data_IF_481455893012
#
_entry.id   IF_481455893012
#
_cell.length_a   1.000
_cell.length_b   1.000
_cell.length_c   1.000
_cell.angle_alpha   90.00
_cell.angle_beta   90.00
_cell.angle_gamma   90.00
#
_symmetry.space_group_name_H-M   'P 1'
#
loop_
_entity.id
_entity.type
_entity.pdbx_description
1 polymer ?
2 polymer ?
3 polymer ?
4 water ?
#
# COMPACT_ATOMS: atom_id res chain seq x y z
N UNK A 1 -31.74 21.02 2.22
CA UNK A 1 -31.79 21.09 0.73
C UNK A 1 -30.44 21.55 0.19
N UNK A 2 -30.18 21.26 -1.08
CA UNK A 2 -28.94 21.66 -1.74
C UNK A 2 -29.27 22.21 -3.12
N UNK A 3 -28.56 23.27 -3.54
CA UNK A 3 -28.83 23.83 -4.87
C UNK A 3 -28.82 22.78 -5.99
N UNK A 4 -29.80 22.87 -6.89
CA UNK A 4 -29.93 21.94 -8.00
C UNK A 4 -28.58 21.49 -8.51
N UNK A 5 -28.43 20.17 -8.63
CA UNK A 5 -27.18 19.59 -9.09
C UNK A 5 -26.39 19.06 -7.91
N UNK A 6 -26.01 19.96 -7.00
CA UNK A 6 -25.24 19.56 -5.83
C UNK A 6 -25.96 18.49 -5.03
N UNK A 7 -25.24 17.43 -4.76
CA UNK A 7 -25.77 16.31 -4.00
C UNK A 7 -25.47 16.55 -2.52
N UNK A 8 -26.28 15.98 -1.63
CA UNK A 8 -26.09 16.20 -0.21
C UNK A 8 -25.57 15.01 0.59
N UNK A 9 -24.63 15.27 1.49
CA UNK A 9 -24.09 14.23 2.34
C UNK A 9 -23.68 14.80 3.71
N UNK A 10 -24.31 14.26 4.76
CA UNK A 10 -24.10 14.70 6.14
C UNK A 10 -24.14 16.21 6.27
N UNK A 11 -25.18 16.81 5.68
CA UNK A 11 -25.34 18.25 5.75
C UNK A 11 -24.39 19.09 4.92
N UNK A 12 -24.00 18.59 3.76
CA UNK A 12 -23.10 19.34 2.90
C UNK A 12 -23.48 19.06 1.47
N UNK A 13 -23.11 19.96 0.56
CA UNK A 13 -23.45 19.77 -0.83
C UNK A 13 -22.24 19.53 -1.72
N UNK A 14 -22.23 18.36 -2.37
CA UNK A 14 -21.15 17.96 -3.26
C UNK A 14 -21.65 18.02 -4.70
N UNK A 15 -20.75 18.18 -5.68
CA UNK A 15 -21.13 18.24 -7.08
C UNK A 15 -19.96 17.85 -7.99
N UNK A 16 -20.25 17.12 -9.07
CA UNK A 16 -19.22 16.71 -10.00
C UNK A 16 -19.15 17.61 -11.21
N UNK A 17 -17.93 17.96 -11.63
CA UNK A 17 -17.72 18.80 -12.80
C UNK A 17 -16.82 18.12 -13.84
N UNK A 18 -17.36 17.87 -15.04
CA UNK A 18 -16.61 17.23 -16.12
C UNK A 18 -15.49 18.12 -16.64
N UNK A 19 -15.76 19.43 -16.62
CA UNK A 19 -14.83 20.46 -17.06
C UNK A 19 -13.42 20.26 -16.50
N UNK A 20 -12.53 19.69 -17.32
CA UNK A 20 -11.16 19.42 -16.90
C UNK A 20 -10.35 20.70 -16.69
N UNK A 21 -9.79 20.86 -15.50
CA UNK A 21 -8.98 22.03 -15.15
C UNK A 21 -7.79 21.56 -14.35
N UNK A 22 -6.88 22.47 -14.00
CA UNK A 22 -5.73 22.08 -13.20
C UNK A 22 -6.17 22.13 -11.73
N UNK A 23 -5.30 21.74 -10.81
CA UNK A 23 -5.70 21.75 -9.40
C UNK A 23 -6.20 23.09 -8.87
N UNK A 24 -5.35 24.12 -8.89
CA UNK A 24 -5.73 25.43 -8.39
C UNK A 24 -6.94 26.03 -9.12
N UNK A 25 -7.04 25.77 -10.42
CA UNK A 25 -8.13 26.26 -11.25
C UNK A 25 -9.47 25.62 -10.85
N UNK A 26 -9.44 24.34 -10.49
CA UNK A 26 -10.66 23.66 -10.08
C UNK A 26 -11.04 24.12 -8.68
N UNK A 27 -10.04 24.52 -7.90
CA UNK A 27 -10.27 24.99 -6.55
C UNK A 27 -10.92 26.36 -6.59
N UNK A 28 -10.38 27.25 -7.42
CA UNK A 28 -10.95 28.59 -7.55
C UNK A 28 -12.41 28.43 -7.95
N UNK A 29 -12.64 27.65 -9.00
CA UNK A 29 -13.97 27.39 -9.52
C UNK A 29 -14.96 26.91 -8.47
N UNK A 30 -14.46 26.25 -7.42
CA UNK A 30 -15.34 25.79 -6.36
C UNK A 30 -15.63 26.92 -5.38
N UNK A 31 -14.64 27.79 -5.15
CA UNK A 31 -14.83 28.90 -4.23
C UNK A 31 -15.40 30.06 -5.02
N UNK A 32 -16.30 29.73 -5.95
CA UNK A 32 -16.95 30.70 -6.81
C UNK A 32 -18.29 30.10 -7.25
N UNK A 33 -18.53 28.86 -6.83
CA UNK A 33 -19.75 28.15 -7.17
C UNK A 33 -20.68 28.13 -5.97
N UNK A 34 -20.19 28.60 -4.84
CA UNK A 34 -20.98 28.63 -3.63
C UNK A 34 -20.18 29.28 -2.51
N UNK A 35 -20.88 29.75 -1.48
CA UNK A 35 -20.19 30.40 -0.37
C UNK A 35 -19.54 29.32 0.49
N UNK A 36 -18.22 29.41 0.60
CA UNK A 36 -17.47 28.44 1.39
C UNK A 36 -17.37 27.10 0.71
N UNK A 37 -16.92 27.11 -0.54
CA UNK A 37 -16.78 25.86 -1.27
C UNK A 37 -15.39 25.72 -1.87
N UNK A 38 -14.91 24.48 -1.94
CA UNK A 38 -13.59 24.19 -2.51
C UNK A 38 -13.66 22.79 -3.09
N UNK A 39 -12.50 22.24 -3.42
CA UNK A 39 -12.44 20.87 -3.94
C UNK A 39 -12.87 19.98 -2.77
N UNK A 40 -13.74 19.03 -3.04
CA UNK A 40 -14.22 18.13 -2.00
C UNK A 40 -13.10 17.72 -1.03
N UNK A 41 -13.48 17.40 0.19
CA UNK A 41 -12.51 16.97 1.21
C UNK A 41 -13.04 15.65 1.73
N UNK A 42 -12.18 14.63 1.79
CA UNK A 42 -12.62 13.32 2.23
C UNK A 42 -12.03 12.85 3.55
N UNK A 43 -12.88 12.28 4.41
CA UNK A 43 -12.39 11.73 5.68
C UNK A 43 -11.82 10.37 5.32
N UNK A 44 -10.52 10.34 5.06
CA UNK A 44 -9.78 9.16 4.65
C UNK A 44 -10.62 7.89 4.53
N UNK A 45 -11.11 7.36 5.65
CA UNK A 45 -11.90 6.13 5.56
C UNK A 45 -13.28 6.28 6.20
N UNK A 46 -14.10 7.14 5.62
CA UNK A 46 -15.44 7.41 6.12
C UNK A 46 -16.43 7.02 5.03
N UNK A 47 -17.71 6.96 5.37
CA UNK A 47 -18.70 6.60 4.36
C UNK A 47 -18.78 7.70 3.34
N UNK A 48 -18.20 8.86 3.66
CA UNK A 48 -18.17 10.02 2.78
C UNK A 48 -17.39 9.65 1.52
N UNK A 49 -16.41 8.78 1.67
CA UNK A 49 -15.61 8.36 0.53
C UNK A 49 -16.50 7.63 -0.47
N UNK A 50 -17.34 6.74 0.05
CA UNK A 50 -18.26 5.97 -0.78
C UNK A 50 -19.22 6.88 -1.53
N UNK A 51 -19.62 7.95 -0.86
CA UNK A 51 -20.53 8.93 -1.45
C UNK A 51 -19.85 9.60 -2.63
N UNK A 52 -18.73 10.27 -2.37
CA UNK A 52 -18.01 10.93 -3.44
C UNK A 52 -17.50 9.90 -4.43
N UNK A 53 -17.16 8.72 -3.93
CA UNK A 53 -16.68 7.67 -4.80
C UNK A 53 -17.77 7.44 -5.83
N UNK A 54 -18.92 6.96 -5.37
CA UNK A 54 -20.04 6.73 -6.25
C UNK A 54 -20.44 8.04 -6.93
N UNK A 55 -20.37 9.14 -6.18
CA UNK A 55 -20.76 10.45 -6.70
C UNK A 55 -20.16 10.61 -8.08
N UNK A 56 -18.85 10.42 -8.18
CA UNK A 56 -18.17 10.54 -9.46
C UNK A 56 -18.50 9.39 -10.41
N UNK A 57 -18.38 8.16 -9.94
CA UNK A 57 -18.63 7.00 -10.77
C UNK A 57 -19.90 7.14 -11.61
N UNK A 58 -20.96 7.65 -10.99
CA UNK A 58 -22.24 7.82 -11.67
C UNK A 58 -22.15 8.94 -12.69
N UNK A 59 -21.80 10.12 -12.22
CA UNK A 59 -21.68 11.29 -13.09
C UNK A 59 -20.56 11.21 -14.10
N UNK A 60 -19.31 11.08 -13.64
CA UNK A 60 -18.21 11.00 -14.58
C UNK A 60 -18.55 9.91 -15.56
N UNK A 61 -18.05 10.03 -16.78
CA UNK A 61 -18.35 9.02 -17.78
C UNK A 61 -17.24 8.88 -18.81
N UNK A 62 -17.31 7.78 -19.57
CA UNK A 62 -16.34 7.43 -20.60
C UNK A 62 -15.07 6.87 -19.98
N UNK A 63 -13.94 7.51 -20.24
CA UNK A 63 -12.67 7.04 -19.72
C UNK A 63 -11.76 8.13 -19.15
N UNK A 64 -12.20 8.75 -18.06
CA UNK A 64 -11.40 9.76 -17.38
C UNK A 64 -10.72 8.97 -16.27
N UNK A 65 -9.43 9.18 -16.06
CA UNK A 65 -8.73 8.43 -15.03
C UNK A 65 -8.78 9.05 -13.64
N UNK A 66 -8.62 10.37 -13.55
CA UNK A 66 -8.59 11.05 -12.25
C UNK A 66 -9.61 12.16 -12.03
N UNK A 67 -9.80 12.50 -10.75
CA UNK A 67 -10.71 13.57 -10.35
C UNK A 67 -10.07 14.22 -9.11
N UNK A 68 -9.79 15.51 -9.22
CA UNK A 68 -9.14 16.28 -8.15
C UNK A 68 -9.93 16.40 -6.84
N UNK A 69 -9.20 16.47 -5.73
CA UNK A 69 -9.86 16.68 -4.45
C UNK A 69 -9.07 17.79 -3.76
N UNK A 70 -9.61 18.34 -2.67
CA UNK A 70 -8.96 19.43 -1.98
C UNK A 70 -7.76 19.16 -1.07
N UNK A 71 -6.90 18.22 -1.42
CA UNK A 71 -5.74 17.91 -0.59
C UNK A 71 -4.47 17.99 -1.40
N UNK A 72 -3.47 18.70 -0.88
CA UNK A 72 -2.20 18.85 -1.56
C UNK A 72 -1.07 18.88 -0.56
N UNK A 73 0.15 18.74 -1.07
CA UNK A 73 1.33 18.80 -0.25
C UNK A 73 1.52 20.28 0.08
N UNK A 74 1.54 20.61 1.37
CA UNK A 74 1.71 21.99 1.79
C UNK A 74 3.16 22.41 1.61
N UNK A 75 4.09 21.45 1.63
CA UNK A 75 5.50 21.76 1.46
C UNK A 75 5.76 22.55 0.19
N UNK A 76 6.67 23.51 0.27
CA UNK A 76 7.02 24.37 -0.86
C UNK A 76 8.28 23.89 -1.57
N UNK A 77 9.13 23.12 -0.89
CA UNK A 77 10.31 22.60 -1.57
C UNK A 77 9.71 21.71 -2.66
N UNK A 78 10.51 21.25 -3.61
CA UNK A 78 9.97 20.41 -4.68
C UNK A 78 9.71 18.96 -4.27
N UNK A 79 10.31 18.54 -3.16
CA UNK A 79 10.12 17.19 -2.65
C UNK A 79 10.24 17.31 -1.13
N UNK A 80 9.80 16.31 -0.38
CA UNK A 80 9.85 16.43 1.07
C UNK A 80 10.84 15.61 1.88
N UNK A 81 11.79 14.98 1.21
CA UNK A 81 12.79 14.20 1.94
C UNK A 81 13.86 15.19 2.38
N UNK A 82 13.98 15.43 3.68
CA UNK A 82 14.97 16.38 4.19
C UNK A 82 16.34 15.78 4.49
N UNK A 83 16.51 14.50 4.20
CA UNK A 83 17.79 13.84 4.45
C UNK A 83 18.04 12.76 3.43
N UNK A 84 19.29 12.59 3.03
CA UNK A 84 19.61 11.52 2.10
C UNK A 84 19.56 10.23 2.90
N UNK A 85 19.69 9.08 2.23
CA UNK A 85 19.66 7.81 2.94
C UNK A 85 20.84 7.63 3.88
N UNK A 86 21.83 8.51 3.77
CA UNK A 86 23.04 8.42 4.61
C UNK A 86 23.00 9.37 5.80
N UNK A 87 21.83 9.97 6.04
CA UNK A 87 21.67 10.88 7.16
C UNK A 87 22.03 12.31 6.80
N UNK A 88 22.79 12.47 5.73
CA UNK A 88 23.21 13.80 5.30
C UNK A 88 21.98 14.66 5.00
N UNK A 89 22.05 15.94 5.33
CA UNK A 89 20.96 16.87 5.11
C UNK A 89 20.75 17.13 3.62
N UNK A 90 19.50 17.41 3.25
CA UNK A 90 19.16 17.70 1.85
C UNK A 90 19.04 19.20 1.64
N UNK A 91 20.09 19.79 1.07
CA UNK A 91 20.13 21.22 0.80
C UNK A 91 20.03 21.42 -0.71
N UNK A 92 21.07 20.93 -1.37
CA UNK A 92 21.25 20.96 -2.81
C UNK A 92 20.30 19.96 -3.48
N UNK A 93 19.62 20.38 -4.54
CA UNK A 93 18.70 19.51 -5.27
C UNK A 93 18.56 19.98 -6.71
N UNK A 94 17.97 19.11 -7.53
CA UNK A 94 17.77 19.38 -8.95
C UNK A 94 16.45 18.84 -9.48
N UNK A 95 15.54 18.50 -8.59
CA UNK A 95 14.25 17.97 -9.00
C UNK A 95 13.73 18.55 -10.34
N UNK A 96 13.32 17.64 -11.22
CA UNK A 96 12.76 17.97 -12.52
C UNK A 96 11.32 18.38 -12.23
N UNK A 97 11.09 19.67 -12.13
CA UNK A 97 9.79 20.21 -11.82
C UNK A 97 8.52 19.59 -12.39
N UNK A 98 8.60 18.76 -13.44
CA UNK A 98 7.38 18.16 -13.98
C UNK A 98 7.04 16.81 -13.37
N UNK A 99 7.98 16.28 -12.57
CA UNK A 99 7.77 15.02 -11.87
C UNK A 99 7.25 15.33 -10.46
N UNK A 100 7.19 16.63 -10.13
CA UNK A 100 6.72 17.10 -8.83
C UNK A 100 5.21 16.88 -8.70
N UNK A 101 4.81 15.93 -7.85
CA UNK A 101 3.39 15.59 -7.67
C UNK A 101 2.86 15.94 -6.28
N UNK A 102 2.22 17.11 -6.14
CA UNK A 102 1.66 17.55 -4.86
C UNK A 102 0.15 17.56 -4.79
N UNK A 103 -0.52 17.30 -5.90
CA UNK A 103 -1.97 17.37 -5.92
C UNK A 103 -2.73 16.04 -5.98
N UNK A 104 -3.48 15.75 -4.92
CA UNK A 104 -4.22 14.52 -4.82
C UNK A 104 -5.50 14.47 -5.64
N UNK A 105 -5.71 13.32 -6.27
CA UNK A 105 -6.88 13.07 -7.09
C UNK A 105 -7.41 11.66 -6.82
N UNK A 106 -8.70 11.47 -7.04
CA UNK A 106 -9.31 10.16 -6.86
C UNK A 106 -8.93 9.41 -8.10
N UNK A 107 -8.90 8.08 -8.02
CA UNK A 107 -8.54 7.23 -9.15
C UNK A 107 -9.76 6.43 -9.60
N UNK A 108 -9.89 6.20 -10.90
CA UNK A 108 -11.02 5.46 -11.43
C UNK A 108 -11.17 4.05 -10.87
N UNK A 109 -10.08 3.28 -10.86
CA UNK A 109 -10.09 1.92 -10.36
C UNK A 109 -10.77 1.83 -9.00
N UNK A 110 -11.63 0.84 -8.84
CA UNK A 110 -12.36 0.65 -7.59
C UNK A 110 -13.42 1.74 -7.45
N UNK A 111 -13.76 2.36 -8.58
CA UNK A 111 -14.79 3.40 -8.59
C UNK A 111 -14.49 4.69 -7.88
N UNK A 112 -13.40 5.33 -8.28
CA UNK A 112 -12.97 6.61 -7.72
C UNK A 112 -13.07 6.71 -6.21
N UNK A 113 -12.17 6.02 -5.52
CA UNK A 113 -12.13 6.01 -4.06
C UNK A 113 -10.66 5.83 -3.60
N UNK A 114 -9.76 5.61 -4.56
CA UNK A 114 -8.33 5.45 -4.30
C UNK A 114 -7.60 6.78 -4.57
N UNK A 115 -6.96 7.34 -3.55
CA UNK A 115 -6.23 8.61 -3.70
C UNK A 115 -4.89 8.44 -4.41
N UNK A 116 -4.40 9.53 -4.99
CA UNK A 116 -3.11 9.51 -5.67
C UNK A 116 -2.61 10.93 -5.87
N UNK A 117 -1.33 11.18 -5.66
CA UNK A 117 -0.87 12.53 -5.90
C UNK A 117 -0.36 12.58 -7.34
N UNK A 118 -0.74 13.65 -8.03
CA UNK A 118 -0.39 13.88 -9.43
C UNK A 118 0.27 15.24 -9.59
N UNK A 119 0.68 15.53 -10.82
CA UNK A 119 1.29 16.79 -11.18
C UNK A 119 0.11 17.77 -11.13
N UNK A 120 0.28 18.84 -10.35
CA UNK A 120 -0.76 19.84 -10.17
C UNK A 120 -1.19 20.53 -11.46
N UNK A 121 -0.26 20.66 -12.40
CA UNK A 121 -0.54 21.29 -13.68
C UNK A 121 -1.49 20.49 -14.56
N UNK A 122 -1.76 19.23 -14.21
CA UNK A 122 -2.65 18.38 -15.01
C UNK A 122 -4.05 18.93 -15.17
N UNK A 123 -4.71 18.56 -16.26
CA UNK A 123 -6.06 19.03 -16.54
C UNK A 123 -7.02 17.87 -16.29
N UNK A 124 -7.69 17.87 -15.14
CA UNK A 124 -8.64 16.80 -14.80
C UNK A 124 -9.96 17.37 -14.31
N UNK A 125 -11.03 16.56 -14.38
CA UNK A 125 -12.35 17.03 -13.91
C UNK A 125 -12.29 17.06 -12.39
N UNK A 126 -13.44 17.19 -11.71
CA UNK A 126 -13.41 17.27 -10.26
C UNK A 126 -14.75 17.26 -9.53
N UNK A 127 -14.65 17.39 -8.21
CA UNK A 127 -15.81 17.44 -7.32
C UNK A 127 -15.61 18.64 -6.38
N UNK A 128 -16.66 19.46 -6.25
CA UNK A 128 -16.65 20.64 -5.38
C UNK A 128 -17.46 20.34 -4.13
N UNK A 129 -17.14 21.02 -3.03
CA UNK A 129 -17.84 20.80 -1.78
C UNK A 129 -18.11 22.13 -1.08
N UNK A 130 -19.22 22.19 -0.34
CA UNK A 130 -19.60 23.40 0.37
C UNK A 130 -20.82 23.16 1.24
N UNK A 131 -20.91 23.84 2.38
CA UNK A 131 -22.05 23.69 3.30
C UNK A 131 -23.35 24.25 2.70
N UNK A 132 -24.49 23.98 3.35
CA UNK A 132 -25.78 24.48 2.86
C UNK A 132 -25.88 26.01 2.75
N UNK A 133 -26.48 26.50 1.65
CA UNK A 133 -26.66 27.95 1.40
C UNK A 133 -27.79 28.57 2.20
N UNK B 1 41.74 4.88 1.90
CA UNK B 1 41.77 4.72 0.45
C UNK B 1 40.63 3.82 -0.03
N UNK B 2 39.97 4.24 -1.10
CA UNK B 2 38.85 3.52 -1.69
C UNK B 2 39.21 2.12 -2.22
N UNK B 3 38.35 1.12 -1.95
CA UNK B 3 38.57 -0.26 -2.39
C UNK B 3 38.71 -0.32 -3.91
N UNK B 4 39.16 -1.46 -4.46
CA UNK B 4 39.26 -1.49 -5.92
C UNK B 4 37.85 -1.28 -6.50
N UNK B 5 37.81 -0.69 -7.70
CA UNK B 5 36.55 -0.41 -8.37
C UNK B 5 35.81 0.76 -7.74
N UNK B 6 36.54 1.60 -7.01
CA UNK B 6 35.95 2.77 -6.38
C UNK B 6 36.80 3.99 -6.68
N UNK B 7 36.15 5.10 -7.02
CA UNK B 7 36.85 6.34 -7.34
C UNK B 7 36.62 7.35 -6.22
N UNK B 8 37.72 7.85 -5.66
CA UNK B 8 37.68 8.83 -4.57
C UNK B 8 37.34 10.26 -4.97
N UNK B 9 36.91 11.04 -4.00
CA UNK B 9 36.56 12.44 -4.22
C UNK B 9 36.26 13.06 -2.87
N UNK B 10 36.83 14.23 -2.61
CA UNK B 10 36.65 14.93 -1.34
C UNK B 10 36.36 13.97 -0.18
N UNK B 11 37.29 13.06 0.08
CA UNK B 11 37.13 12.14 1.19
C UNK B 11 36.32 10.87 0.99
N UNK B 12 35.39 10.84 0.04
CA UNK B 12 34.57 9.63 -0.17
C UNK B 12 34.98 8.73 -1.32
N UNK B 13 34.26 7.61 -1.39
CA UNK B 13 34.43 6.59 -2.41
C UNK B 13 33.08 6.40 -3.10
N UNK B 14 33.10 6.21 -4.41
CA UNK B 14 31.87 6.02 -5.17
C UNK B 14 32.06 4.80 -6.05
N UNK B 15 30.96 4.34 -6.63
CA UNK B 15 31.00 3.20 -7.54
C UNK B 15 29.69 3.09 -8.29
N UNK B 16 29.79 3.00 -9.61
CA UNK B 16 28.64 2.88 -10.47
C UNK B 16 28.33 1.40 -10.63
N UNK B 17 27.16 0.98 -10.19
CA UNK B 17 26.76 -0.43 -10.33
C UNK B 17 25.81 -0.51 -11.51
N UNK B 18 26.03 -1.51 -12.36
CA UNK B 18 25.21 -1.71 -13.54
C UNK B 18 24.10 -2.70 -13.22
N UNK B 19 23.82 -2.87 -11.94
CA UNK B 19 22.77 -3.76 -11.49
C UNK B 19 21.47 -3.06 -11.86
N UNK B 20 20.37 -3.81 -11.85
CA UNK B 20 19.06 -3.27 -12.18
C UNK B 20 18.05 -3.71 -11.13
N UNK B 21 17.93 -2.91 -10.07
CA UNK B 21 17.02 -3.19 -8.98
C UNK B 21 16.21 -1.96 -8.63
N UNK B 22 15.32 -2.07 -7.65
CA UNK B 22 14.51 -0.92 -7.26
C UNK B 22 15.18 -0.14 -6.13
N UNK B 23 14.74 1.09 -5.90
CA UNK B 23 15.34 1.94 -4.87
C UNK B 23 15.75 1.17 -3.59
N UNK B 24 14.83 0.41 -3.02
CA UNK B 24 15.10 -0.34 -1.82
C UNK B 24 16.29 -1.29 -1.99
N UNK B 25 16.21 -2.18 -2.96
CA UNK B 25 17.29 -3.11 -3.22
C UNK B 25 18.56 -2.32 -3.49
N UNK B 26 18.40 -1.17 -4.13
CA UNK B 26 19.51 -0.30 -4.45
C UNK B 26 20.19 0.16 -3.17
N UNK B 27 19.42 0.81 -2.30
CA UNK B 27 19.93 1.31 -1.02
C UNK B 27 20.56 0.21 -0.18
N UNK B 28 19.81 -0.87 0.03
CA UNK B 28 20.28 -2.01 0.82
C UNK B 28 21.55 -2.65 0.20
N UNK B 29 21.59 -2.75 -1.11
CA UNK B 29 22.73 -3.34 -1.80
C UNK B 29 24.01 -2.59 -1.44
N UNK B 30 23.92 -1.26 -1.46
CA UNK B 30 25.03 -0.39 -1.13
C UNK B 30 25.55 -0.60 0.28
N UNK B 31 24.64 -0.69 1.23
CA UNK B 31 25.00 -0.89 2.62
C UNK B 31 25.75 -2.19 2.85
N UNK B 32 25.50 -3.17 1.99
CA UNK B 32 26.11 -4.50 2.10
C UNK B 32 27.38 -4.66 1.28
N UNK B 33 28.06 -3.55 0.99
CA UNK B 33 29.28 -3.56 0.20
C UNK B 33 30.44 -3.15 1.10
N UNK B 34 30.29 -1.98 1.71
CA UNK B 34 31.26 -1.42 2.63
C UNK B 34 30.42 -0.73 3.71
N UNK B 35 30.68 -1.04 4.97
CA UNK B 35 29.95 -0.43 6.06
C UNK B 35 29.84 1.08 5.86
N UNK B 36 28.68 1.63 6.21
CA UNK B 36 28.46 3.06 6.08
C UNK B 36 28.10 3.54 4.68
N UNK B 37 28.04 2.60 3.72
CA UNK B 37 27.70 2.95 2.35
C UNK B 37 26.21 3.14 2.20
N UNK B 38 25.82 3.90 1.18
CA UNK B 38 24.42 4.19 0.89
C UNK B 38 24.34 4.55 -0.59
N UNK B 39 23.18 4.94 -1.07
CA UNK B 39 23.08 5.35 -2.47
C UNK B 39 23.81 6.70 -2.44
N UNK B 40 24.30 7.14 -3.59
CA UNK B 40 25.02 8.39 -3.64
C UNK B 40 24.17 9.60 -3.25
N UNK B 41 24.81 10.57 -2.60
CA UNK B 41 24.14 11.80 -2.19
C UNK B 41 24.96 12.97 -2.73
N UNK B 42 24.30 13.92 -3.39
CA UNK B 42 24.96 15.08 -3.98
C UNK B 42 24.83 16.35 -3.14
N UNK B 43 25.91 16.71 -2.48
CA UNK B 43 25.99 17.90 -1.63
C UNK B 43 26.16 19.16 -2.47
N UNK B 44 27.18 19.14 -3.33
CA UNK B 44 27.50 20.25 -4.23
C UNK B 44 27.42 19.77 -5.68
N UNK B 45 27.47 20.70 -6.63
CA UNK B 45 27.41 20.33 -8.05
C UNK B 45 28.68 19.59 -8.48
N UNK B 46 29.81 19.97 -7.89
CA UNK B 46 31.09 19.33 -8.22
C UNK B 46 31.01 17.84 -7.97
N UNK B 47 30.41 17.45 -6.84
CA UNK B 47 30.26 16.04 -6.48
C UNK B 47 29.49 15.37 -7.60
N UNK B 48 28.37 16.00 -7.96
CA UNK B 48 27.52 15.51 -9.03
C UNK B 48 28.34 15.24 -10.28
N UNK B 49 29.01 16.27 -10.77
CA UNK B 49 29.85 16.19 -11.97
C UNK B 49 30.88 15.07 -11.86
N UNK B 50 31.37 14.82 -10.65
CA UNK B 50 32.35 13.76 -10.42
C UNK B 50 31.72 12.38 -10.57
N UNK B 51 30.48 12.24 -10.10
CA UNK B 51 29.74 10.98 -10.19
C UNK B 51 29.30 10.81 -11.64
N UNK B 52 29.24 11.93 -12.36
CA UNK B 52 28.85 11.90 -13.76
C UNK B 52 29.87 11.18 -14.61
N UNK B 53 31.15 11.38 -14.31
CA UNK B 53 32.21 10.75 -15.07
C UNK B 53 32.20 9.24 -14.90
N UNK B 54 31.67 8.76 -13.77
CA UNK B 54 31.60 7.34 -13.50
C UNK B 54 30.43 6.72 -14.27
N UNK B 55 29.43 7.55 -14.56
CA UNK B 55 28.24 7.11 -15.29
C UNK B 55 28.32 7.64 -16.73
N UNK B 56 29.18 7.03 -17.53
CA UNK B 56 29.38 7.41 -18.92
C UNK B 56 29.13 6.19 -19.82
N UNK B 57 29.41 5.02 -19.26
CA UNK B 57 29.21 3.77 -19.99
C UNK B 57 27.72 3.44 -19.99
N UNK B 58 26.89 4.40 -19.60
CA UNK B 58 25.45 4.17 -19.58
C UNK B 58 24.81 4.93 -20.72
N UNK B 59 23.65 4.47 -21.15
CA UNK B 59 22.94 5.08 -22.27
C UNK B 59 22.68 6.57 -22.11
N UNK B 60 22.17 7.18 -23.17
CA UNK B 60 21.87 8.60 -23.17
C UNK B 60 20.38 8.76 -22.91
N UNK B 61 20.03 9.20 -21.71
CA UNK B 61 18.64 9.39 -21.36
C UNK B 61 18.15 8.51 -20.23
N UNK B 62 19.03 7.75 -19.62
CA UNK B 62 18.65 6.87 -18.53
C UNK B 62 18.84 7.61 -17.21
N UNK B 63 18.62 6.94 -16.08
CA UNK B 63 18.81 7.61 -14.79
C UNK B 63 19.32 6.64 -13.73
N UNK B 64 20.15 7.14 -12.83
CA UNK B 64 20.69 6.34 -11.74
C UNK B 64 19.98 6.72 -10.43
N UNK B 65 19.78 5.73 -9.58
CA UNK B 65 19.14 5.91 -8.28
C UNK B 65 20.10 6.68 -7.36
N UNK B 66 19.58 7.64 -6.58
CA UNK B 66 20.40 8.39 -5.63
C UNK B 66 19.78 8.25 -4.22
N UNK B 67 20.53 8.64 -3.19
CA UNK B 67 20.06 8.50 -1.82
C UNK B 67 18.82 9.20 -1.27
N UNK B 68 17.75 9.26 -2.05
CA UNK B 68 16.52 9.91 -1.56
C UNK B 68 15.31 9.02 -1.84
N UNK B 69 14.50 8.77 -0.81
CA UNK B 69 13.30 7.94 -0.98
C UNK B 69 12.06 8.50 -0.32
N UNK B 70 10.90 7.96 -0.74
CA UNK B 70 9.59 8.33 -0.26
C UNK B 70 9.48 9.82 0.04
N UNK B 71 9.57 10.62 -1.01
CA UNK B 71 9.53 12.06 -0.89
C UNK B 71 8.14 12.70 -0.78
N UNK B 72 7.08 11.90 -0.89
CA UNK B 72 5.74 12.45 -0.80
C UNK B 72 5.07 12.15 0.51
N UNK B 73 5.53 11.11 1.18
CA UNK B 73 4.94 10.71 2.46
C UNK B 73 5.67 11.34 3.63
N UNK B 74 6.66 12.16 3.29
CA UNK B 74 7.42 12.86 4.32
C UNK B 74 6.84 14.28 4.42
N UNK B 75 6.08 14.65 3.41
CA UNK B 75 5.44 15.97 3.33
C UNK B 75 4.42 16.18 4.42
N UNK B 76 3.93 17.41 4.49
CA UNK B 76 2.89 17.75 5.44
C UNK B 76 1.77 18.21 4.52
N UNK B 77 0.57 17.65 4.69
CA UNK B 77 -0.56 17.97 3.83
C UNK B 77 -1.58 18.90 4.47
N UNK B 78 -2.57 19.28 3.66
CA UNK B 78 -3.65 20.12 4.12
C UNK B 78 -4.70 20.25 3.04
N UNK B 79 -5.95 20.37 3.47
CA UNK B 79 -7.03 20.51 2.53
C UNK B 79 -7.38 21.97 2.35
N UNK B 80 -8.02 22.27 1.23
CA UNK B 80 -8.45 23.63 0.96
C UNK B 80 -9.51 24.05 1.97
N UNK B 81 -10.41 23.15 2.33
CA UNK B 81 -11.45 23.49 3.29
C UNK B 81 -10.90 23.48 4.72
N UNK B 82 -9.58 23.30 4.84
CA UNK B 82 -8.93 23.28 6.14
C UNK B 82 -9.37 22.18 7.08
N UNK B 83 -9.87 21.08 6.52
CA UNK B 83 -10.32 19.97 7.34
C UNK B 83 -9.19 19.41 8.22
N UNK B 84 -9.55 18.96 9.42
CA UNK B 84 -8.59 18.38 10.35
C UNK B 84 -8.31 16.92 10.03
N UNK B 85 -7.15 16.43 10.45
CA UNK B 85 -6.81 15.03 10.22
C UNK B 85 -5.54 14.62 10.97
N UNK B 86 -5.50 13.37 11.42
CA UNK B 86 -4.35 12.85 12.15
C UNK B 86 -3.45 12.06 11.21
N UNK B 87 -2.22 12.55 11.03
CA UNK B 87 -1.25 11.92 10.14
C UNK B 87 -1.19 10.41 10.24
N UNK B 88 -1.57 9.84 11.38
CA UNK B 88 -1.54 8.39 11.49
C UNK B 88 -2.60 7.75 10.62
N UNK B 89 -3.57 8.54 10.17
CA UNK B 89 -4.59 7.98 9.29
C UNK B 89 -4.15 8.09 7.85
N UNK B 90 -2.99 8.69 7.62
CA UNK B 90 -2.49 8.85 6.25
C UNK B 90 -1.23 8.07 5.96
N UNK B 91 -1.16 6.83 6.47
CA UNK B 91 0.03 5.98 6.32
C UNK B 91 0.68 5.88 4.93
N UNK B 92 -0.08 5.51 3.90
CA UNK B 92 0.54 5.49 2.58
C UNK B 92 -0.29 6.29 1.60
N UNK B 93 -0.69 7.48 2.02
CA UNK B 93 -1.50 8.37 1.21
C UNK B 93 -0.92 8.68 -0.18
N UNK B 94 0.33 9.14 -0.24
CA UNK B 94 0.97 9.48 -1.50
C UNK B 94 1.64 8.27 -2.15
N UNK B 95 2.24 8.49 -3.32
CA UNK B 95 2.94 7.40 -3.97
C UNK B 95 4.30 7.22 -3.29
N UNK B 96 4.88 6.04 -3.47
CA UNK B 96 6.17 5.75 -2.90
C UNK B 96 7.19 5.97 -4.03
N UNK B 97 7.57 7.23 -4.20
CA UNK B 97 8.53 7.63 -5.22
C UNK B 97 9.89 8.00 -4.64
N UNK B 98 10.93 7.81 -5.43
CA UNK B 98 12.29 8.07 -5.01
C UNK B 98 12.97 8.91 -6.10
N UNK B 99 14.20 9.39 -5.85
CA UNK B 99 14.90 10.24 -6.81
C UNK B 99 15.96 9.57 -7.68
N UNK B 100 15.91 9.86 -8.98
CA UNK B 100 16.89 9.32 -9.92
C UNK B 100 17.56 10.48 -10.68
N UNK B 101 18.86 10.36 -10.91
CA UNK B 101 19.62 11.40 -11.61
C UNK B 101 19.96 11.04 -13.06
N UNK B 102 20.09 12.07 -13.89
CA UNK B 102 20.45 11.88 -15.29
C UNK B 102 21.82 12.56 -15.39
N UNK B 103 22.89 11.78 -15.27
CA UNK B 103 24.25 12.30 -15.33
C UNK B 103 24.49 13.39 -16.38
N UNK B 104 24.01 13.20 -17.60
CA UNK B 104 24.22 14.21 -18.63
C UNK B 104 23.89 15.59 -18.11
N UNK B 105 22.61 15.89 -17.87
CA UNK B 105 22.23 17.21 -17.39
C UNK B 105 22.04 17.33 -15.88
N UNK B 106 22.36 16.26 -15.15
CA UNK B 106 22.19 16.22 -13.70
C UNK B 106 20.83 16.73 -13.28
N UNK B 107 19.78 16.19 -13.89
CA UNK B 107 18.42 16.56 -13.54
C UNK B 107 17.84 15.40 -12.73
N UNK B 108 17.28 15.72 -11.58
CA UNK B 108 16.72 14.71 -10.70
C UNK B 108 15.29 14.40 -11.08
N UNK B 109 15.00 13.11 -11.21
CA UNK B 109 13.67 12.62 -11.55
C UNK B 109 13.05 11.97 -10.32
N UNK B 110 11.85 12.41 -9.97
CA UNK B 110 11.14 11.81 -8.84
C UNK B 110 10.23 10.76 -9.49
N UNK B 111 10.61 9.49 -9.35
CA UNK B 111 9.83 8.42 -9.96
C UNK B 111 9.43 7.38 -8.93
N UNK B 112 8.61 6.41 -9.33
CA UNK B 112 8.19 5.35 -8.41
C UNK B 112 9.40 4.50 -8.03
N UNK B 113 9.53 4.17 -6.74
CA UNK B 113 10.68 3.38 -6.27
C UNK B 113 10.71 1.93 -6.75
N UNK B 114 9.64 1.47 -7.40
CA UNK B 114 9.59 0.09 -7.91
C UNK B 114 10.26 -0.07 -9.26
N UNK B 115 10.90 0.97 -9.78
CA UNK B 115 11.54 0.89 -11.09
C UNK B 115 12.99 0.40 -11.03
N UNK B 116 13.38 -0.43 -11.99
CA UNK B 116 14.76 -0.93 -12.03
C UNK B 116 15.71 0.06 -12.70
N UNK B 117 16.67 0.54 -11.93
CA UNK B 117 17.66 1.49 -12.40
C UNK B 117 19.07 1.04 -12.03
N UNK B 118 20.05 1.65 -12.69
CA UNK B 118 21.47 1.40 -12.41
C UNK B 118 21.69 2.37 -11.25
N UNK B 119 22.74 2.20 -10.46
CA UNK B 119 22.94 3.12 -9.34
C UNK B 119 24.38 3.41 -8.98
N UNK B 120 24.55 4.26 -7.97
CA UNK B 120 25.86 4.69 -7.47
C UNK B 120 25.88 4.63 -5.94
N UNK B 121 26.85 3.93 -5.37
CA UNK B 121 26.98 3.83 -3.91
C UNK B 121 28.05 4.80 -3.42
N UNK B 122 28.12 5.01 -2.11
CA UNK B 122 29.08 5.97 -1.56
C UNK B 122 29.37 5.68 -0.09
N UNK B 123 30.55 6.10 0.38
CA UNK B 123 30.96 5.90 1.77
C UNK B 123 32.33 6.57 1.94
N UNK B 124 32.75 6.76 3.18
CA UNK B 124 34.05 7.40 3.45
C UNK B 124 34.90 6.65 4.46
N UNK B 125 34.29 5.70 5.17
CA UNK B 125 34.99 4.90 6.17
C UNK B 125 34.12 3.73 6.67
N UNK C 10 -17.20 -24.97 21.44
CA UNK C 10 -17.85 -24.12 20.44
C UNK C 10 -17.86 -24.83 19.09
N UNK C 11 -18.86 -24.51 18.27
CA UNK C 11 -18.98 -25.13 16.96
C UNK C 11 -19.74 -24.24 15.99
N UNK C 12 -19.12 -24.01 14.84
CA UNK C 12 -19.70 -23.15 13.81
C UNK C 12 -20.13 -23.94 12.58
N UNK C 13 -21.40 -23.79 12.22
CA UNK C 13 -21.97 -24.45 11.04
C UNK C 13 -22.86 -23.46 10.31
N UNK C 14 -22.27 -22.67 9.41
CA UNK C 14 -23.01 -21.66 8.64
C UNK C 14 -22.77 -21.81 7.15
N UNK C 15 -22.87 -20.70 6.42
CA UNK C 15 -22.61 -20.70 4.98
C UNK C 15 -21.35 -19.84 4.77
N UNK C 16 -20.20 -20.42 5.09
CA UNK C 16 -18.95 -19.68 5.00
C UNK C 16 -17.90 -20.13 4.00
N UNK C 17 -17.23 -19.17 3.41
CA UNK C 17 -16.11 -19.42 2.51
C UNK C 17 -14.98 -18.90 3.36
N UNK C 18 -14.30 -19.78 4.09
CA UNK C 18 -13.22 -19.32 4.95
C UNK C 18 -11.83 -19.60 4.38
N UNK C 19 -11.02 -18.54 4.23
CA UNK C 19 -9.65 -18.65 3.72
C UNK C 19 -8.60 -18.33 4.77
N UNK C 20 -7.76 -19.31 5.09
CA UNK C 20 -6.70 -19.10 6.07
C UNK C 20 -5.46 -18.72 5.30
N UNK C 21 -4.87 -17.57 5.62
CA UNK C 21 -3.64 -17.12 4.96
C UNK C 21 -2.54 -17.12 6.01
N UNK C 22 -1.58 -18.04 5.88
CA UNK C 22 -0.51 -18.16 6.88
C UNK C 22 0.78 -17.46 6.52
N UNK C 23 1.18 -16.53 7.39
CA UNK C 23 2.42 -15.78 7.21
C UNK C 23 3.63 -16.71 7.28
N UNK C 24 3.92 -17.39 6.16
CA UNK C 24 5.03 -18.30 6.14
C UNK C 24 6.40 -17.69 5.88
N UNK C 25 6.74 -16.62 6.61
CA UNK C 25 8.05 -15.98 6.44
C UNK C 25 9.06 -16.64 7.38
N UNK C 26 10.23 -16.01 7.55
CA UNK C 26 11.25 -16.54 8.45
C UNK C 26 11.13 -15.84 9.79
N UNK C 27 10.18 -14.90 9.85
CA UNK C 27 9.93 -14.13 11.06
C UNK C 27 9.28 -15.09 12.05
N UNK C 28 9.21 -16.36 11.66
CA UNK C 28 8.66 -17.41 12.49
C UNK C 28 9.62 -18.59 12.42
N UNK C 29 10.04 -19.10 13.58
CA UNK C 29 10.94 -20.23 13.61
C UNK C 29 10.15 -21.46 13.22
N UNK C 30 10.78 -22.35 12.45
CA UNK C 30 10.13 -23.58 11.97
C UNK C 30 9.22 -24.19 13.04
N UNK C 31 9.70 -24.20 14.29
CA UNK C 31 8.94 -24.73 15.39
C UNK C 31 7.70 -23.87 15.65
N UNK C 32 7.85 -22.55 15.51
CA UNK C 32 6.75 -21.61 15.72
C UNK C 32 5.71 -21.78 14.63
N UNK C 33 6.16 -22.11 13.43
CA UNK C 33 5.28 -22.31 12.30
C UNK C 33 4.28 -23.41 12.68
N UNK C 34 4.77 -24.50 13.24
CA UNK C 34 3.91 -25.62 13.66
C UNK C 34 2.82 -25.18 14.64
N UNK C 35 3.10 -24.12 15.40
CA UNK C 35 2.14 -23.60 16.37
C UNK C 35 1.07 -22.85 15.59
N UNK C 36 1.50 -22.28 14.46
CA UNK C 36 0.61 -21.57 13.57
C UNK C 36 -0.31 -22.62 12.98
N UNK C 37 0.29 -23.61 12.33
CA UNK C 37 -0.43 -24.73 11.71
C UNK C 37 -1.42 -25.32 12.70
N UNK C 38 -0.95 -25.57 13.92
CA UNK C 38 -1.79 -26.12 14.96
C UNK C 38 -3.06 -25.29 15.15
N UNK C 39 -2.90 -23.98 15.28
CA UNK C 39 -4.04 -23.09 15.47
C UNK C 39 -5.03 -23.23 14.33
N UNK C 40 -4.51 -23.28 13.10
CA UNK C 40 -5.35 -23.42 11.92
C UNK C 40 -6.17 -24.71 11.98
N UNK C 41 -5.55 -25.80 12.43
CA UNK C 41 -6.22 -27.10 12.55
C UNK C 41 -7.25 -27.10 13.69
N UNK C 42 -6.97 -26.37 14.76
CA UNK C 42 -7.89 -26.31 15.89
C UNK C 42 -9.18 -25.58 15.58
N UNK C 43 -9.09 -24.55 14.75
CA UNK C 43 -10.28 -23.79 14.38
C UNK C 43 -11.13 -24.63 13.42
N UNK C 44 -10.48 -25.55 12.71
CA UNK C 44 -11.15 -26.44 11.76
C UNK C 44 -12.00 -27.51 12.45
N UNK C 45 -11.65 -27.86 13.68
CA UNK C 45 -12.41 -28.87 14.40
C UNK C 45 -13.67 -28.25 15.00
N UNK C 46 -13.70 -26.91 14.96
CA UNK C 46 -14.82 -26.14 15.47
C UNK C 46 -15.65 -25.63 14.29
N UNK C 47 -15.27 -26.08 13.10
CA UNK C 47 -15.97 -25.67 11.89
C UNK C 47 -16.63 -26.90 11.27
N UNK C 48 -17.85 -26.71 10.78
CA UNK C 48 -18.58 -27.79 10.14
C UNK C 48 -18.16 -27.69 8.68
N UNK C 49 -17.00 -28.27 8.38
CA UNK C 49 -16.45 -28.26 7.03
C UNK C 49 -17.25 -29.16 6.10
N UNK C 50 -17.83 -28.55 5.08
CA UNK C 50 -18.66 -29.24 4.11
C UNK C 50 -18.86 -28.36 2.87
N UNK C 51 -19.07 -28.97 1.72
CA UNK C 51 -19.24 -28.19 0.51
C UNK C 51 -20.51 -27.33 0.59
N UNK C 52 -21.47 -27.76 1.41
CA UNK C 52 -22.69 -26.99 1.57
C UNK C 52 -22.69 -26.12 2.84
N UNK C 53 -21.74 -26.36 3.74
CA UNK C 53 -21.68 -25.55 4.93
C UNK C 53 -20.46 -24.64 4.86
N UNK C 54 -19.39 -25.05 5.54
CA UNK C 54 -18.17 -24.26 5.57
C UNK C 54 -17.09 -24.86 4.68
N UNK C 55 -16.59 -24.05 3.76
CA UNK C 55 -15.55 -24.50 2.85
C UNK C 55 -14.30 -23.72 3.19
N UNK C 56 -13.15 -24.39 3.29
CA UNK C 56 -11.94 -23.68 3.64
C UNK C 56 -10.81 -23.89 2.63
N UNK C 57 -10.01 -22.84 2.44
CA UNK C 57 -8.85 -22.93 1.59
C UNK C 57 -7.72 -22.59 2.52
N UNK C 58 -6.55 -23.17 2.31
CA UNK C 58 -5.38 -22.86 3.14
C UNK C 58 -4.15 -22.54 2.30
N UNK C 59 -3.66 -21.31 2.40
CA UNK C 59 -2.49 -20.88 1.64
C UNK C 59 -1.32 -20.41 2.49
N UNK C 60 -0.12 -20.87 2.14
CA UNK C 60 1.07 -20.41 2.82
C UNK C 60 1.67 -19.42 1.84
N UNK C 61 1.84 -18.17 2.27
CA UNK C 61 2.38 -17.16 1.38
C UNK C 61 3.72 -16.62 1.82
N UNK C 62 4.48 -16.19 0.82
CA UNK C 62 5.77 -15.59 1.01
C UNK C 62 5.71 -14.39 0.07
N UNK C 63 6.47 -14.46 -1.01
CA UNK C 63 6.45 -13.40 -2.00
C UNK C 63 5.46 -13.94 -3.02
N UNK C 64 5.18 -15.23 -2.86
CA UNK C 64 4.24 -15.93 -3.71
C UNK C 64 3.30 -16.72 -2.81
N UNK C 65 2.40 -17.49 -3.41
CA UNK C 65 1.44 -18.25 -2.61
C UNK C 65 1.46 -19.74 -2.82
N UNK C 66 1.49 -20.47 -1.72
CA UNK C 66 1.45 -21.93 -1.76
C UNK C 66 0.10 -22.28 -1.20
N UNK C 67 -0.76 -22.85 -2.04
CA UNK C 67 -2.12 -23.22 -1.63
C UNK C 67 -2.21 -24.71 -1.35
N UNK C 68 -2.38 -25.08 -0.10
CA UNK C 68 -2.48 -26.50 0.25
C UNK C 68 -3.91 -26.99 0.35
N UNK C 69 -4.86 -26.06 0.23
CA UNK C 69 -6.29 -26.39 0.32
C UNK C 69 -7.16 -25.41 -0.45
N UNK C 70 -8.07 -25.94 -1.26
CA UNK C 70 -8.99 -25.12 -2.05
C UNK C 70 -10.39 -25.25 -1.45
N UNK C 71 -11.26 -24.27 -1.69
CA UNK C 71 -12.63 -24.31 -1.14
C UNK C 71 -13.39 -25.55 -1.62
N UNK C 72 -13.36 -25.78 -2.92
CA UNK C 72 -14.03 -26.91 -3.52
C UNK C 72 -13.07 -28.07 -3.40
N UNK C 73 -13.49 -29.08 -2.64
CA UNK C 73 -12.70 -30.28 -2.43
C UNK C 73 -13.61 -31.39 -1.95
N UNK C 74 -13.23 -32.63 -2.24
CA UNK C 74 -14.04 -33.74 -1.80
C UNK C 74 -13.42 -34.51 -0.66
N UNK C 75 -12.12 -34.36 -0.43
CA UNK C 75 -11.46 -35.09 0.64
C UNK C 75 -12.22 -34.88 1.93
N UNK C 76 -12.18 -35.86 2.82
CA UNK C 76 -12.87 -35.74 4.08
C UNK C 76 -12.21 -34.69 4.96
N UNK C 77 -13.01 -33.97 5.77
CA UNK C 77 -12.48 -32.93 6.67
C UNK C 77 -11.32 -33.38 7.54
N UNK C 78 -11.21 -34.68 7.81
CA UNK C 78 -10.10 -35.17 8.61
C UNK C 78 -8.92 -35.23 7.68
N UNK C 79 -9.22 -35.52 6.41
CA UNK C 79 -8.20 -35.61 5.38
C UNK C 79 -7.72 -34.20 5.12
N UNK C 80 -8.63 -33.23 5.26
CA UNK C 80 -8.29 -31.83 5.03
C UNK C 80 -7.48 -31.28 6.20
N UNK C 81 -7.86 -31.67 7.42
CA UNK C 81 -7.14 -31.21 8.60
C UNK C 81 -5.75 -31.85 8.60
N UNK C 82 -5.64 -32.99 7.94
CA UNK C 82 -4.38 -33.69 7.86
C UNK C 82 -3.43 -32.93 6.94
N UNK C 83 -3.96 -32.48 5.80
CA UNK C 83 -3.16 -31.76 4.83
C UNK C 83 -2.62 -30.44 5.33
N UNK C 84 -3.33 -29.80 6.27
CA UNK C 84 -2.85 -28.52 6.75
C UNK C 84 -1.81 -28.67 7.86
N UNK C 85 -1.94 -29.69 8.70
CA UNK C 85 -0.99 -29.93 9.79
C UNK C 85 0.39 -30.32 9.25
N UNK C 86 0.46 -30.72 7.98
CA UNK C 86 1.72 -31.12 7.38
C UNK C 86 2.29 -30.07 6.43
N UNK C 87 1.69 -28.88 6.41
CA UNK C 87 2.13 -27.78 5.55
C UNK C 87 3.61 -27.45 5.74
N UNK C 88 4.43 -27.88 4.79
CA UNK C 88 5.88 -27.68 4.82
C UNK C 88 6.32 -26.25 5.15
N UNK C 89 7.37 -26.17 5.96
CA UNK C 89 7.95 -24.89 6.41
C UNK C 89 8.97 -24.36 5.40
N UNK C 90 8.86 -23.08 5.06
CA UNK C 90 9.81 -22.49 4.12
C UNK C 90 10.38 -21.18 4.64
N UNK C 91 9.94 -20.76 5.83
CA UNK C 91 10.42 -19.54 6.44
C UNK C 91 10.92 -18.48 5.49
N UNK C 92 10.22 -18.33 4.37
CA UNK C 92 10.57 -17.37 3.33
C UNK C 92 11.23 -16.10 3.84
N UNK C 93 12.08 -15.51 3.00
CA UNK C 93 12.77 -14.27 3.35
C UNK C 93 11.67 -13.25 3.61
N UNK C 94 10.82 -13.03 2.60
CA UNK C 94 9.70 -12.09 2.68
C UNK C 94 8.36 -12.84 2.74
N UNK C 95 7.31 -12.13 3.13
CA UNK C 95 5.96 -12.68 3.22
C UNK C 95 5.01 -11.49 3.06
N UNK C 96 4.82 -11.07 1.81
CA UNK C 96 3.99 -9.92 1.43
C UNK C 96 2.49 -10.08 1.67
N UNK C 97 1.92 -9.26 2.54
CA UNK C 97 0.49 -9.36 2.81
C UNK C 97 -0.39 -8.81 1.70
N UNK C 98 0.01 -7.71 1.09
CA UNK C 98 -0.79 -7.15 0.00
C UNK C 98 -0.91 -8.14 -1.17
N UNK C 99 0.21 -8.79 -1.48
CA UNK C 99 0.32 -9.76 -2.56
C UNK C 99 -0.54 -11.00 -2.42
N UNK C 100 -0.58 -11.59 -1.21
CA UNK C 100 -1.38 -12.79 -1.01
C UNK C 100 -2.84 -12.39 -0.96
N UNK C 101 -3.11 -11.09 -0.87
CA UNK C 101 -4.48 -10.63 -0.88
C UNK C 101 -4.93 -10.52 -2.36
N UNK C 102 -4.00 -10.20 -3.26
CA UNK C 102 -4.32 -10.15 -4.68
C UNK C 102 -4.56 -11.59 -5.14
N UNK C 103 -3.85 -12.55 -4.56
CA UNK C 103 -4.06 -13.94 -4.94
C UNK C 103 -5.50 -14.29 -4.58
N UNK C 104 -5.85 -14.09 -3.31
CA UNK C 104 -7.18 -14.34 -2.81
C UNK C 104 -8.24 -13.62 -3.68
N UNK C 105 -8.02 -12.33 -3.93
CA UNK C 105 -8.96 -11.57 -4.75
C UNK C 105 -9.17 -12.17 -6.14
N UNK C 106 -8.08 -12.39 -6.86
CA UNK C 106 -8.13 -12.88 -8.24
C UNK C 106 -8.13 -14.37 -8.49
N UNK C 107 -8.00 -15.16 -7.44
CA UNK C 107 -7.97 -16.61 -7.61
C UNK C 107 -9.08 -17.29 -6.83
N UNK C 108 -8.88 -17.45 -5.53
CA UNK C 108 -9.86 -18.10 -4.68
C UNK C 108 -11.25 -17.59 -4.99
N UNK C 109 -11.41 -16.27 -4.96
CA UNK C 109 -12.69 -15.66 -5.23
C UNK C 109 -12.74 -14.99 -6.59
N UNK C 110 -11.97 -15.50 -7.54
CA UNK C 110 -12.00 -14.95 -8.87
C UNK C 110 -13.47 -14.86 -9.25
N UNK C 111 -14.20 -15.94 -8.98
CA UNK C 111 -15.64 -16.02 -9.20
C UNK C 111 -16.33 -16.40 -7.87
N UNK C 112 -17.59 -15.98 -7.75
CA UNK C 112 -18.36 -16.23 -6.53
C UNK C 112 -19.51 -17.21 -6.77
N UNK C 113 -19.21 -18.51 -6.72
CA UNK C 113 -20.25 -19.51 -6.96
C UNK C 113 -21.23 -19.70 -5.81
N UNK C 114 -20.94 -19.10 -4.65
CA UNK C 114 -21.82 -19.20 -3.49
C UNK C 114 -22.28 -17.83 -3.03
N UNK C 115 -23.07 -17.13 -3.85
CA UNK C 115 -23.60 -15.80 -3.58
C UNK C 115 -24.42 -15.69 -2.29
N UNK C 116 -24.96 -16.82 -1.85
CA UNK C 116 -25.76 -16.84 -0.63
C UNK C 116 -24.88 -16.98 0.60
N UNK C 117 -23.59 -17.21 0.40
CA UNK C 117 -22.67 -17.38 1.51
C UNK C 117 -21.70 -16.23 1.73
N UNK C 118 -21.17 -16.16 2.96
CA UNK C 118 -20.18 -15.14 3.30
C UNK C 118 -18.81 -15.58 2.81
N UNK C 119 -17.85 -14.67 2.77
CA UNK C 119 -16.50 -15.00 2.32
C UNK C 119 -15.50 -14.32 3.25
N UNK C 120 -14.80 -15.11 4.05
CA UNK C 120 -13.86 -14.56 4.99
C UNK C 120 -12.43 -15.05 4.79
N UNK C 121 -11.51 -14.09 4.80
CA UNK C 121 -10.11 -14.39 4.65
C UNK C 121 -9.49 -14.05 5.98
N UNK C 122 -9.05 -15.06 6.71
CA UNK C 122 -8.40 -14.82 8.01
C UNK C 122 -6.90 -14.77 7.74
N UNK C 123 -6.36 -13.56 7.63
CA UNK C 123 -4.93 -13.37 7.36
C UNK C 123 -4.11 -13.39 8.64
N UNK C 124 -3.40 -14.50 8.87
CA UNK C 124 -2.56 -14.68 10.06
C UNK C 124 -1.15 -14.23 9.66
N UNK C 125 -0.78 -13.02 10.07
CA UNK C 125 0.50 -12.41 9.69
C UNK C 125 1.51 -12.15 10.80
N UNK C 126 2.72 -12.67 10.60
CA UNK C 126 3.79 -12.54 11.57
C UNK C 126 5.02 -11.89 10.97
N UNK C 127 4.80 -10.81 10.23
CA UNK C 127 5.89 -10.05 9.64
C UNK C 127 5.39 -8.72 9.07
N UNK C 128 6.27 -8.00 8.39
CA UNK C 128 5.90 -6.73 7.82
C UNK C 128 6.54 -6.60 6.44
N UNK C 129 5.74 -6.13 5.47
CA UNK C 129 6.23 -5.96 4.12
C UNK C 129 6.60 -4.50 3.87
N UNK C 130 7.48 -4.25 2.91
CA UNK C 130 7.92 -2.90 2.57
C UNK C 130 6.84 -2.03 1.94
N UNK C 131 6.82 -0.72 2.29
CA UNK C 131 5.85 0.27 1.78
C UNK C 131 5.78 0.28 0.26
N UNK C 132 6.90 -0.04 -0.39
CA UNK C 132 6.92 -0.11 -1.84
C UNK C 132 5.77 -1.03 -2.28
N UNK C 133 5.52 -2.05 -1.44
CA UNK C 133 4.48 -3.05 -1.68
C UNK C 133 3.21 -2.76 -0.92
N UNK C 134 3.33 -2.35 0.34
CA UNK C 134 2.16 -2.06 1.16
C UNK C 134 1.32 -0.95 0.52
N UNK C 135 1.89 -0.32 -0.50
CA UNK C 135 1.23 0.74 -1.25
C UNK C 135 0.06 0.16 -2.05
N UNK C 136 -0.09 -1.16 -2.02
CA UNK C 136 -1.16 -1.86 -2.73
C UNK C 136 -2.19 -2.42 -1.74
N UNK C 137 -1.77 -2.51 -0.49
CA UNK C 137 -2.59 -3.06 0.58
C UNK C 137 -4.03 -2.57 0.57
N UNK C 138 -4.22 -1.27 0.38
CA UNK C 138 -5.56 -0.70 0.37
C UNK C 138 -6.44 -1.12 -0.80
N UNK C 139 -5.94 -0.97 -2.03
CA UNK C 139 -6.73 -1.32 -3.19
C UNK C 139 -7.10 -2.79 -3.25
N UNK C 140 -6.24 -3.68 -2.75
CA UNK C 140 -6.56 -5.10 -2.77
C UNK C 140 -7.57 -5.42 -1.70
N UNK C 141 -7.44 -4.77 -0.54
CA UNK C 141 -8.40 -4.98 0.54
C UNK C 141 -9.75 -4.36 0.12
N UNK C 142 -9.70 -3.28 -0.63
CA UNK C 142 -10.94 -2.66 -1.10
C UNK C 142 -11.54 -3.53 -2.21
N UNK C 143 -10.68 -4.12 -3.04
CA UNK C 143 -11.16 -4.97 -4.11
C UNK C 143 -11.89 -6.20 -3.55
N UNK C 144 -11.32 -6.77 -2.49
CA UNK C 144 -11.90 -7.94 -1.83
C UNK C 144 -13.21 -7.52 -1.16
N UNK C 145 -13.32 -6.23 -0.86
CA UNK C 145 -14.53 -5.69 -0.23
C UNK C 145 -15.63 -5.69 -1.29
N UNK C 146 -15.36 -5.09 -2.44
CA UNK C 146 -16.34 -5.08 -3.52
C UNK C 146 -16.80 -6.48 -3.94
N UNK C 147 -16.08 -7.53 -3.53
CA UNK C 147 -16.47 -8.89 -3.88
C UNK C 147 -17.15 -9.54 -2.68
N UNK C 148 -17.48 -8.72 -1.69
CA UNK C 148 -18.12 -9.20 -0.48
C UNK C 148 -17.17 -10.15 0.26
N UNK C 149 -15.88 -9.84 0.29
CA UNK C 149 -14.92 -10.69 0.99
C UNK C 149 -14.37 -9.90 2.16
N UNK C 150 -14.65 -10.39 3.37
CA UNK C 150 -14.20 -9.77 4.60
C UNK C 150 -12.79 -10.15 4.94
N UNK C 151 -11.98 -9.19 5.38
CA UNK C 151 -10.62 -9.54 5.76
C UNK C 151 -10.41 -9.30 7.23
N UNK C 152 -9.99 -10.36 7.93
CA UNK C 152 -9.76 -10.27 9.36
C UNK C 152 -8.28 -10.45 9.63
N UNK C 153 -7.54 -9.35 9.83
CA UNK C 153 -6.10 -9.49 10.10
C UNK C 153 -5.84 -9.94 11.55
N UNK C 154 -4.91 -10.88 11.70
CA UNK C 154 -4.54 -11.40 13.01
C UNK C 154 -3.04 -11.15 13.18
N UNK C 155 -2.70 -10.15 13.98
CA UNK C 155 -1.31 -9.81 14.20
C UNK C 155 -0.62 -10.73 15.17
N UNK C 156 0.26 -11.59 14.69
CA UNK C 156 0.96 -12.50 15.56
C UNK C 156 2.33 -11.94 15.92
N UNK C 157 2.41 -11.34 17.11
CA UNK C 157 3.66 -10.80 17.58
C UNK C 157 4.04 -9.36 17.25
N UNK C 158 5.30 -9.01 17.57
CA UNK C 158 5.87 -7.69 17.34
C UNK C 158 6.15 -7.35 15.87
N UNK C 159 6.88 -8.22 15.19
CA UNK C 159 7.26 -8.01 13.79
C UNK C 159 6.10 -7.81 12.81
N UNK C 160 4.88 -7.85 13.31
CA UNK C 160 3.71 -7.66 12.49
C UNK C 160 3.44 -6.16 12.34
N UNK C 161 3.52 -5.66 11.12
CA UNK C 161 3.31 -4.24 10.87
C UNK C 161 1.97 -3.74 11.43
N UNK C 162 2.02 -3.06 12.57
CA UNK C 162 0.83 -2.54 13.20
C UNK C 162 0.06 -1.57 12.29
N UNK C 163 0.80 -0.72 11.58
CA UNK C 163 0.21 0.25 10.66
C UNK C 163 -0.39 -0.43 9.43
N UNK C 164 0.25 -1.50 8.97
CA UNK C 164 -0.24 -2.24 7.82
C UNK C 164 -1.51 -3.02 8.16
N UNK C 165 -1.60 -3.48 9.40
CA UNK C 165 -2.76 -4.23 9.90
C UNK C 165 -3.94 -3.23 9.99
N UNK C 166 -3.62 -2.02 10.43
CA UNK C 166 -4.58 -0.94 10.59
C UNK C 166 -5.17 -0.57 9.22
N UNK C 167 -4.33 -0.61 8.19
CA UNK C 167 -4.74 -0.30 6.83
C UNK C 167 -5.84 -1.26 6.38
N UNK C 168 -5.63 -2.54 6.63
CA UNK C 168 -6.57 -3.58 6.24
C UNK C 168 -7.92 -3.46 6.97
N UNK C 169 -7.88 -2.97 8.21
CA UNK C 169 -9.09 -2.80 9.02
C UNK C 169 -9.97 -1.69 8.44
N UNK C 170 -9.45 -0.46 8.54
CA UNK C 170 -10.11 0.76 8.08
C UNK C 170 -10.96 0.62 6.85
N UNK C 171 -10.64 -0.37 6.01
CA UNK C 171 -11.35 -0.65 4.77
C UNK C 171 -12.82 -1.07 4.90
N UNK C 172 -13.22 -1.53 6.08
CA UNK C 172 -14.59 -1.97 6.32
C UNK C 172 -14.81 -2.30 7.79
N UNK C 173 -16.04 -2.09 8.28
CA UNK C 173 -16.37 -2.38 9.69
C UNK C 173 -16.20 -3.85 10.05
N UNK C 174 -16.51 -4.74 9.11
CA UNK C 174 -16.39 -6.17 9.36
C UNK C 174 -14.92 -6.58 9.58
N UNK C 175 -14.01 -5.90 8.91
CA UNK C 175 -12.58 -6.19 9.02
C UNK C 175 -11.95 -5.93 10.39
N UNK C 176 -12.27 -6.76 11.37
CA UNK C 176 -11.73 -6.62 12.73
C UNK C 176 -10.30 -7.17 12.75
N UNK C 177 -9.56 -6.83 13.79
CA UNK C 177 -8.18 -7.30 13.91
C UNK C 177 -7.96 -7.92 15.27
N UNK C 178 -6.89 -8.67 15.39
CA UNK C 178 -6.57 -9.29 16.66
C UNK C 178 -5.08 -9.24 16.78
N UNK C 179 -4.62 -8.52 17.80
CA UNK C 179 -3.20 -8.35 18.05
C UNK C 179 -2.71 -9.36 19.10
N UNK C 180 -1.72 -10.17 18.71
CA UNK C 180 -1.18 -11.18 19.60
C UNK C 180 0.31 -11.00 19.81
N UNK C 181 0.76 -11.36 21.01
CA UNK C 181 2.16 -11.25 21.39
C UNK C 181 3.03 -12.23 20.60
N UNK C 182 2.42 -13.34 20.19
CA UNK C 182 3.15 -14.35 19.45
C UNK C 182 2.24 -15.51 19.12
N UNK C 183 2.81 -16.59 18.59
CA UNK C 183 2.04 -17.78 18.22
C UNK C 183 1.42 -18.54 19.39
N UNK C 184 2.06 -18.53 20.55
CA UNK C 184 1.50 -19.25 21.69
C UNK C 184 0.11 -18.68 22.01
N UNK C 185 0.03 -17.36 22.07
CA UNK C 185 -1.21 -16.66 22.36
C UNK C 185 -2.33 -17.10 21.42
N UNK C 186 -1.96 -17.54 20.22
CA UNK C 186 -2.96 -17.99 19.25
C UNK C 186 -3.80 -19.08 19.87
N UNK C 187 -3.09 -20.03 20.46
CA UNK C 187 -3.70 -21.19 21.12
C UNK C 187 -4.92 -20.86 22.00
N UNK C 188 -4.92 -19.67 22.61
CA UNK C 188 -6.00 -19.23 23.49
C UNK C 188 -6.97 -18.22 22.85
N UNK C 189 -6.64 -17.75 21.65
CA UNK C 189 -7.49 -16.77 20.97
C UNK C 189 -8.61 -17.40 20.13
N UNK C 190 -8.46 -18.69 19.83
CA UNK C 190 -9.42 -19.45 19.03
C UNK C 190 -10.89 -19.11 19.32
N UNK C 191 -11.40 -19.56 20.46
CA UNK C 191 -12.78 -19.32 20.85
C UNK C 191 -13.28 -17.98 20.35
N UNK C 192 -12.56 -16.93 20.70
CA UNK C 192 -12.91 -15.58 20.31
C UNK C 192 -12.98 -15.45 18.79
N UNK C 193 -11.83 -15.50 18.14
CA UNK C 193 -11.78 -15.38 16.69
C UNK C 193 -12.84 -16.25 16.03
N UNK C 194 -12.78 -17.56 16.27
CA UNK C 194 -13.76 -18.50 15.70
C UNK C 194 -15.17 -17.94 15.79
N UNK C 195 -15.66 -17.75 17.01
CA UNK C 195 -17.00 -17.22 17.24
C UNK C 195 -17.25 -15.85 16.57
N UNK C 196 -16.30 -14.92 16.66
CA UNK C 196 -16.50 -13.63 16.01
C UNK C 196 -16.79 -13.89 14.55
N UNK C 197 -15.84 -14.58 13.92
CA UNK C 197 -15.85 -14.96 12.51
C UNK C 197 -17.08 -15.74 12.04
N UNK C 198 -17.78 -16.39 12.97
CA UNK C 198 -18.96 -17.17 12.63
C UNK C 198 -20.25 -16.34 12.61
N UNK C 199 -20.25 -15.23 13.36
CA UNK C 199 -21.41 -14.35 13.49
C UNK C 199 -21.67 -13.45 12.27
N UNK C 200 -20.87 -13.60 11.23
CA UNK C 200 -21.03 -12.81 10.01
C UNK C 200 -21.51 -13.66 8.84
N UNK C 201 -21.83 -14.93 9.10
CA UNK C 201 -22.28 -15.82 8.02
C UNK C 201 -23.75 -16.29 8.07
N UNK C 202 -24.39 -16.44 6.89
CA UNK C 202 -25.77 -16.90 6.72
C UNK C 202 -25.91 -18.31 7.25
N UNK C 203 -27.11 -18.82 7.12
CA UNK C 203 -27.45 -20.18 7.57
C UNK C 203 -28.36 -20.86 6.54
N UNK C 204 -28.75 -22.27 6.77
CA UNK C 204 -29.94 -22.80 6.08
C UNK C 204 -29.84 -22.53 4.59
N UNK C 205 -30.14 -21.40 4.12
#
# INVERSE_FOLDING_TARGET
>A
DCPSGWSSYEGNCYKFFQQKMNWADAERFCSEQAKGGHLVSIKIYSKEKDFVGDLVTKNIQSSDLYAWIGLRVENKEKQCSSEWSDGSSVSYENVVERTVKKCFALEKDLGFVLWINLYCAQKNPFVCKSPPP
>B
DCPPDWSSYEGHCYRFFKEWMHWDDAEEFCTEQQTGAHLVSFQSKEEADFVRSLTSEMLKGDVVWIGLSDVWNKCRFEWTDGMEFDYDDYYLIAEYECVASKPTNNKWWIIPCTRFKNFVCEFQA
>C
DTPEPPLHNFYCSKLLDLVFLLDGSSMLSEAEFEVLKAFVVGMMERLHISQKRIRVAVVEYHDGSRAYLELKARKRPSELRRITSQIKYTGSQVASTSEVLKYTLFQIFGKIDRPEASHITLLLTASQEPPRMARNLVRYVQGLKKKKVIVIPVGIGPHASLKQIRLIEKQAPENKAFLLSGVDELEQRRDEIVSYLCDLAPEAPAPT
#
